data_IF_124375349505
#
_entry.id   IF_124375349505
#
_cell.length_a   1.000
_cell.length_b   1.000
_cell.length_c   1.000
_cell.angle_alpha   90.00
_cell.angle_beta   90.00
_cell.angle_gamma   90.00
#
_symmetry.space_group_name_H-M   'P 1'
#
loop_
_entity.id
_entity.type
_entity.pdbx_description
1 polymer ?
#
# COMPACT_ATOMS: atom_id res chain seq x y z
N UNK A 1 15.88 10.89 6.72
CA UNK A 1 14.89 10.13 5.75
C UNK A 1 14.18 8.55 6.46
N UNK A 2 12.69 8.70 6.58
CA UNK A 2 12.36 7.56 7.22
C UNK A 2 13.01 6.23 6.31
N UNK A 3 13.29 5.09 6.84
CA UNK A 3 13.79 3.79 6.18
C UNK A 3 12.37 3.47 5.71
N UNK A 4 12.72 3.32 4.22
CA UNK A 4 11.46 2.55 3.36
C UNK A 4 10.96 1.78 3.49
N UNK A 5 11.67 0.78 4.78
CA UNK A 5 10.84 -0.48 5.91
C UNK A 5 9.69 0.17 6.63
N UNK A 6 9.62 1.61 6.95
CA UNK A 6 8.93 2.08 8.06
C UNK A 6 7.77 2.48 7.18
N UNK A 7 7.63 2.89 5.98
CA UNK A 7 6.50 3.41 4.91
C UNK A 7 6.03 2.23 4.40
N UNK A 8 6.60 1.27 4.39
CA UNK A 8 5.75 -0.09 3.91
C UNK A 8 5.23 -0.47 5.24
N UNK A 9 5.59 -0.29 6.09
CA UNK A 9 4.84 -0.83 7.12
C UNK A 9 3.96 0.00 7.54
N UNK A 10 4.13 0.61 7.44
CA UNK A 10 2.82 1.73 7.71
C UNK A 10 1.34 1.74 6.48
N UNK A 11 1.85 2.13 5.61
CA UNK A 11 1.18 1.31 4.42
C UNK A 11 0.24 0.08 4.83
N UNK A 12 1.50 -1.09 5.22
CA UNK A 12 0.59 -2.31 5.58
C UNK A 12 -0.20 -2.75 6.72
N UNK A 13 -0.13 -1.22 7.76
CA UNK A 13 -0.65 -1.44 8.90
C UNK A 13 -1.89 -0.79 8.31
N UNK A 14 -1.94 0.50 7.51
CA UNK A 14 -3.16 1.23 6.72
C UNK A 14 -4.21 0.02 6.24
N UNK A 15 -3.46 -0.45 5.27
CA UNK A 15 -4.11 -1.71 4.63
C UNK A 15 -4.99 -2.75 5.02
N UNK A 16 -4.25 -2.81 6.07
CA UNK A 16 -4.60 -4.21 7.19
C UNK A 16 -5.72 -3.52 7.61
N UNK A 17 -6.51 -2.72 7.95
CA UNK A 17 -7.21 -1.72 9.06
C UNK A 17 -8.47 -1.39 8.12
N UNK A 18 -7.80 -1.10 6.89
CA UNK A 18 -9.11 -0.56 5.95
C UNK A 18 -9.62 -2.31 5.55
N UNK A 19 -8.93 -3.34 5.17
CA UNK A 19 -9.28 -4.56 4.98
C UNK A 19 -10.19 -5.19 5.89
N UNK A 20 -10.73 -4.61 6.93
CA UNK A 20 -11.03 -5.17 8.23
C UNK A 20 -12.84 -4.43 7.86
N UNK A 21 -12.70 -3.10 7.41
CA UNK A 21 -13.95 -2.38 7.36
C UNK A 21 -14.47 -2.15 5.89
N UNK A 22 -13.42 -2.48 4.67
CA UNK A 22 -14.27 -2.31 3.47
C UNK A 22 -14.80 -3.25 3.11
N UNK A 23 -15.02 -4.44 3.90
CA UNK A 23 -16.13 -5.44 3.76
C UNK A 23 -17.46 -5.20 4.19
N UNK A 24 -17.46 -4.14 4.88
CA UNK A 24 -18.86 -3.61 4.95
C UNK A 24 -19.17 -2.19 4.40
N UNK A 25 -18.34 -1.99 3.58
CA UNK A 25 -18.64 -0.73 2.91
C UNK A 25 -18.89 -1.29 1.31
N UNK A 26 -18.93 0.10 0.62
CA UNK A 26 -19.44 0.04 -0.82
C UNK A 26 -19.62 -1.01 -1.69
N UNK A 27 -19.74 -1.18 -2.21
CA UNK A 27 -19.14 -2.24 -3.94
C UNK A 27 -18.55 -1.44 -4.30
N UNK A 28 -18.89 -0.24 -4.89
CA UNK A 28 -17.17 0.80 -5.24
C UNK A 28 -16.11 0.95 -4.53
N UNK A 29 -16.43 0.83 -3.11
CA UNK A 29 -14.99 1.00 -2.63
C UNK A 29 -14.54 -0.30 -2.62
N UNK A 30 -15.38 -1.41 -2.34
CA UNK A 30 -14.68 -2.82 -2.62
C UNK A 30 -13.76 -3.34 -4.11
N UNK A 31 -14.21 -2.85 -5.02
CA UNK A 31 -13.73 -2.59 -6.54
C UNK A 31 -12.72 -1.81 -6.07
N UNK A 32 -12.86 -0.24 -5.95
CA UNK A 32 -11.60 -0.05 -5.81
C UNK A 32 -9.84 -0.13 -4.83
N UNK A 33 -10.56 -0.63 -3.53
CA UNK A 33 -9.82 -1.38 -2.91
C UNK A 33 -9.12 -2.55 -3.56
N UNK A 34 -9.67 -3.71 -4.16
CA UNK A 34 -9.28 -4.46 -4.81
C UNK A 34 -8.32 -4.23 -5.91
N UNK A 35 -8.25 -3.06 -6.56
CA UNK A 35 -7.45 -2.44 -7.72
C UNK A 35 -6.16 -1.99 -6.84
N UNK A 36 -6.08 -1.58 -5.38
CA UNK A 36 -5.08 -0.81 -4.97
C UNK A 36 -4.53 -2.08 -4.53
N UNK A 37 -5.15 -3.10 -3.86
CA UNK A 37 -4.33 -4.71 -2.87
C UNK A 37 -3.43 -4.76 -4.17
N UNK A 38 -3.91 -5.54 -5.44
CA UNK A 38 -3.11 -5.99 -6.70
C UNK A 38 -1.74 -4.81 -6.97
N UNK A 39 -2.56 -3.89 -7.25
CA UNK A 39 -0.94 -2.61 -7.21
C UNK A 39 0.02 -3.35 -6.13
N UNK A 40 -0.62 -2.79 -4.98
CA UNK A 40 0.15 -3.49 -3.98
C UNK A 40 1.14 -4.75 -3.85
N UNK A 41 0.14 -5.76 -4.20
CA UNK A 41 1.17 -7.07 -4.43
C UNK A 41 2.02 -6.64 -4.72
N UNK A 42 1.73 -6.47 -6.26
CA UNK A 42 2.84 -6.35 -7.06
C UNK A 42 4.28 -5.16 -6.81
N UNK A 43 4.02 -3.69 -6.37
CA UNK A 43 4.67 -3.39 -5.12
C UNK A 43 5.52 -4.08 -4.35
N UNK A 44 5.18 -4.86 -3.57
CA UNK A 44 5.79 -5.66 -2.22
C UNK A 44 6.30 -6.84 -2.80
N UNK A 45 6.30 -7.58 -4.03
CA UNK A 45 6.86 -8.42 -4.84
C UNK A 45 8.25 -7.56 -5.39
N UNK A 46 7.96 -6.67 -6.36
CA UNK A 46 9.54 -6.10 -6.55
C UNK A 46 10.51 -5.30 -5.26
N UNK A 47 9.47 -4.73 -4.25
CA UNK A 47 10.24 -4.11 -3.07
C UNK A 47 11.17 -5.56 -2.59
N UNK A 48 10.52 -7.20 -1.96
CA UNK A 48 11.43 -7.94 -1.86
C UNK A 48 12.61 -8.14 -2.61
N UNK A 49 12.31 -8.12 -4.35
CA UNK A 49 13.18 -8.56 -5.34
C UNK A 49 14.24 -7.36 -5.21
N UNK A 50 13.81 -6.07 -4.89
CA UNK A 50 14.68 -5.02 -4.75
C UNK A 50 15.27 -4.62 -3.67
N UNK A 51 14.87 -5.69 -2.17
CA UNK A 51 15.74 -5.77 -0.92
C UNK A 51 16.93 -6.25 -1.28
N UNK A 52 17.06 -7.05 -2.31
CA UNK A 52 18.28 -7.39 -2.37
C UNK A 52 19.48 -6.65 -3.12
N UNK A 53 18.66 -5.63 -4.24
CA UNK A 53 19.38 -5.00 -4.86
C UNK A 53 19.53 -3.50 -4.43
N UNK A 54 20.74 -3.16 -3.61
CA UNK A 54 20.51 -1.35 -2.71
C UNK A 54 20.31 -0.40 -3.61
N UNK A 55 20.09 -0.63 -5.07
CA UNK A 55 19.60 1.02 -6.02
C UNK A 55 18.26 0.96 -6.21
N UNK A 56 17.21 -0.26 -5.73
CA UNK A 56 15.39 0.21 -5.81
C UNK A 56 14.99 0.96 -4.60
N UNK A 57 15.82 1.48 -3.93
CA UNK A 57 15.14 2.22 -3.13
C UNK A 57 14.57 3.45 -3.28
N UNK A 58 14.99 4.11 -3.94
CA UNK A 58 14.12 5.16 -4.26
C UNK A 58 12.69 5.58 -4.90
N UNK A 59 12.72 4.66 -5.68
CA UNK A 59 11.60 4.40 -6.69
C UNK A 59 10.73 3.35 -5.74
N UNK A 60 11.02 2.37 -5.04
CA UNK A 60 10.09 1.86 -4.05
C UNK A 60 9.45 2.72 -2.89
N UNK A 61 10.08 3.39 -2.32
CA UNK A 61 9.52 4.54 -1.82
C UNK A 61 8.48 5.60 -1.70
N UNK A 62 9.13 6.17 -3.06
CA UNK A 62 7.85 7.08 -4.43
C UNK A 62 6.70 6.26 -4.62
N UNK A 63 6.57 4.72 -4.40
CA UNK A 63 5.56 4.44 -4.78
C UNK A 63 4.92 3.94 -3.61
N UNK A 64 5.86 3.34 -2.55
CA UNK A 64 4.78 3.24 -1.25
C UNK A 64 4.05 3.91 -0.29
N UNK A 65 4.62 5.85 -0.53
CA UNK A 65 4.10 6.70 -0.32
C UNK A 65 2.43 6.77 -1.20
N UNK A 66 2.85 6.17 -2.27
CA UNK A 66 1.58 6.91 -3.92
C UNK A 66 0.45 5.71 -2.96
N UNK A 67 0.85 4.60 -2.51
CA UNK A 67 -0.04 3.38 -2.03
C UNK A 67 -0.73 3.95 -0.39
N UNK A 68 0.30 4.38 0.26
CA UNK A 68 -0.20 4.64 1.51
C UNK A 68 -1.00 5.90 1.42
N UNK A 69 -1.00 6.61 0.49
CA UNK A 69 -1.88 8.23 0.27
C UNK A 69 -3.12 7.57 -0.24
N UNK A 70 -3.33 6.86 -1.03
CA UNK A 70 -3.95 5.98 -1.54
C UNK A 70 -5.01 5.08 -0.66
N UNK A 71 -4.23 4.12 0.21
CA UNK A 71 -5.20 3.88 1.13
C UNK A 71 -5.47 4.82 2.34
N UNK A 72 -4.86 5.69 2.49
CA UNK A 72 -5.62 6.62 3.34
C UNK A 72 -7.00 7.72 2.88
N UNK A 73 -6.76 7.75 1.74
CA UNK A 73 -8.43 7.87 1.24
C UNK A 73 -9.63 7.22 1.02
N UNK A 74 -8.99 5.83 1.06
CA UNK A 74 -10.04 4.81 0.65
C UNK A 74 -10.41 4.53 2.46
N UNK A 75 -9.78 4.55 3.49
CA UNK A 75 -9.99 4.97 4.86
C UNK A 75 -10.68 6.35 5.44
N UNK A 76 -10.31 7.12 4.74
CA UNK A 76 -11.25 8.31 4.70
C UNK A 76 -12.44 7.71 4.35
N UNK A 77 -12.67 7.58 2.76
CA UNK A 77 -14.63 6.98 2.43
C UNK A 77 -15.24 6.33 3.28
N UNK A 78 -14.31 5.25 4.03
CA UNK A 78 -14.61 4.59 4.72
C UNK A 78 -15.84 4.96 5.52
#
# INVERSE_FOLDING_TARGET
MPDIKEVIDEAKQTRDEIKLKIHLGSKELQDEWSDLEDKWNDFETKAKLGEAADDISDAASVLGEELATAFKRIKSAL
#
